data_IF_259125801999
#
_entry.id   IF_259125801999
#
_cell.length_a   1.000
_cell.length_b   1.000
_cell.length_c   1.000
_cell.angle_alpha   90.00
_cell.angle_beta   90.00
_cell.angle_gamma   90.00
#
_symmetry.space_group_name_H-M   'P 1'
#
loop_
_entity.id
_entity.type
_entity.pdbx_description
1 polymer ?
#
# COMPACT_ATOMS: atom_id res chain seq x y z
N UNK A 1 -42.10 0.54 45.58
CA UNK A 1 -41.36 1.46 45.03
C UNK A 1 -40.29 0.70 44.34
N UNK A 2 -40.28 -0.54 43.08
CA UNK A 2 -39.09 -1.14 42.43
C UNK A 2 -38.46 0.09 41.46
N UNK A 3 -37.18 0.12 42.21
CA UNK A 3 -36.15 0.98 41.43
C UNK A 3 -35.94 0.22 39.92
N UNK A 4 -36.16 0.19 39.16
CA UNK A 4 -35.52 -0.35 37.88
C UNK A 4 -34.39 0.39 37.48
N UNK A 5 -33.47 0.08 37.93
CA UNK A 5 -31.73 0.38 37.31
C UNK A 5 -31.49 -0.40 35.58
N UNK A 6 -31.71 0.89 34.94
CA UNK A 6 -31.50 0.94 33.95
C UNK A 6 -29.64 0.53 33.36
N UNK A 7 -29.50 -0.74 32.72
CA UNK A 7 -28.25 -1.47 32.32
C UNK A 7 -28.10 -0.52 30.83
N UNK A 8 -27.28 0.46 30.71
CA UNK A 8 -26.34 1.15 29.46
C UNK A 8 -25.25 -0.39 29.27
N UNK A 9 -25.81 -0.55 27.82
CA UNK A 9 -25.38 -1.61 27.24
C UNK A 9 -24.58 -0.76 26.33
N UNK A 10 -23.36 -0.40 26.62
CA UNK A 10 -22.17 0.29 25.43
C UNK A 10 -21.99 -0.46 24.42
N UNK A 11 -22.49 -0.79 23.10
CA UNK A 11 -22.65 -1.66 22.33
C UNK A 11 -21.26 -1.10 21.88
N UNK A 12 -19.76 -1.70 22.22
CA UNK A 12 -18.48 -1.45 21.45
C UNK A 12 -18.53 -1.64 19.58
N UNK A 13 -18.93 -1.11 18.94
CA UNK A 13 -18.69 -1.64 17.46
C UNK A 13 -17.22 -2.52 17.57
N UNK A 14 -17.33 -3.37 16.67
CA UNK A 14 -16.13 -4.36 15.81
C UNK A 14 -14.64 -2.50 15.50
N UNK A 15 -13.80 -3.01 16.53
CA UNK A 15 -12.44 -2.25 16.15
C UNK A 15 -12.42 -2.34 14.54
N UNK A 16 -12.03 -1.49 13.91
CA UNK A 16 -11.83 -1.36 12.53
C UNK A 16 -11.16 -2.20 12.03
N UNK A 17 -10.75 -3.03 11.71
CA UNK A 17 -10.05 -4.34 11.32
C UNK A 17 -9.83 -3.61 9.75
N UNK A 18 -8.65 -3.88 9.19
CA UNK A 18 -8.11 -4.36 7.61
C UNK A 18 -9.58 -4.84 7.17
N UNK A 19 -9.98 -3.98 6.21
CA UNK A 19 -11.39 -4.65 5.64
C UNK A 19 -10.79 -5.24 3.70
N UNK A 20 -10.97 -6.29 3.51
CA UNK A 20 -10.68 -6.70 2.22
C UNK A 20 -11.63 -7.23 1.60
N UNK A 21 -12.20 -6.46 0.40
CA UNK A 21 -12.96 -7.24 -0.41
C UNK A 21 -12.91 -7.24 -1.99
N UNK A 22 -13.65 -7.77 -2.84
CA UNK A 22 -13.96 -7.25 -4.29
C UNK A 22 -14.92 -6.61 -4.67
N UNK A 23 -14.29 -6.43 -5.65
CA UNK A 23 -14.84 -5.06 -6.14
C UNK A 23 -14.71 -5.31 -7.84
N UNK A 24 -16.19 -4.94 -8.32
CA UNK A 24 -16.26 -4.98 -10.05
C UNK A 24 -16.45 -3.91 -10.30
N UNK A 25 -15.08 -3.50 -11.07
CA UNK A 25 -15.49 -2.19 -12.17
C UNK A 25 -15.09 -2.33 -13.60
N UNK A 26 -16.18 -1.62 -14.59
CA UNK A 26 -15.85 -1.77 -15.87
C UNK A 26 -15.93 -3.27 -16.22
N UNK A 27 -16.29 -4.30 -15.81
CA UNK A 27 -15.80 -6.03 -16.29
C UNK A 27 -14.56 -6.28 -15.87
N UNK A 28 -13.51 -5.66 -14.86
CA UNK A 28 -12.69 -5.99 -14.61
C UNK A 28 -12.68 -6.39 -12.58
N UNK A 29 -12.44 -7.45 -12.24
CA UNK A 29 -12.42 -7.57 -11.00
C UNK A 29 -11.15 -7.15 -9.77
N UNK A 30 -11.26 -6.28 -9.19
CA UNK A 30 -10.42 -5.74 -8.15
C UNK A 30 -10.30 -6.70 -6.38
N UNK A 31 -9.68 -6.79 -5.71
CA UNK A 31 -9.46 -7.01 -4.28
C UNK A 31 -8.96 -5.81 -3.77
N UNK A 32 -9.86 -5.11 -3.11
CA UNK A 32 -9.34 -3.55 -2.37
C UNK A 32 -9.32 -3.96 -1.14
N UNK A 33 -8.12 -3.37 0.00
CA UNK A 33 -8.18 -3.83 1.13
C UNK A 33 -8.10 -2.52 1.09
N UNK A 34 -8.86 -1.85 2.81
CA UNK A 34 -8.92 -0.62 3.16
C UNK A 34 -8.53 -0.30 4.47
N UNK A 35 -7.46 0.52 5.09
CA UNK A 35 -6.72 0.67 6.08
C UNK A 35 -7.15 2.17 6.53
N UNK A 36 -7.63 2.52 7.82
CA UNK A 36 -7.35 3.16 8.55
C UNK A 36 -6.13 3.53 9.20
N UNK A 37 -5.18 4.25 8.61
CA UNK A 37 -3.67 4.41 9.38
C UNK A 37 -4.27 5.20 10.74
N UNK A 38 -4.88 5.87 11.51
CA UNK A 38 -5.20 5.89 13.14
C UNK A 38 -5.12 5.01 13.51
N UNK A 39 -5.84 3.62 13.57
CA UNK A 39 -6.61 2.78 13.77
C UNK A 39 -5.63 1.40 13.81
N UNK A 40 -4.89 0.97 12.36
CA UNK A 40 -4.39 -0.22 11.88
C UNK A 40 -3.03 0.41 11.51
N UNK A 41 -2.02 0.36 12.78
CA UNK A 41 -0.41 0.63 11.90
C UNK A 41 -0.11 0.32 10.76
N UNK A 42 0.18 1.17 9.67
CA UNK A 42 0.77 0.50 8.56
C UNK A 42 1.92 0.20 8.52
N UNK A 43 3.18 -0.77 8.40
CA UNK A 43 4.25 -0.65 8.38
C UNK A 43 4.85 -1.03 7.23
N UNK A 44 6.28 -0.72 6.37
CA UNK A 44 7.01 -1.61 6.23
C UNK A 44 7.70 -2.07 6.46
N UNK A 45 8.14 -3.32 5.52
CA UNK A 45 9.58 -4.55 5.96
C UNK A 45 10.06 -5.06 4.94
N UNK A 46 11.30 -4.52 5.08
CA UNK A 46 12.37 -5.19 4.31
C UNK A 46 13.37 -5.96 4.90
N UNK A 47 14.04 -6.24 6.26
CA UNK A 47 14.94 -6.86 6.62
C UNK A 47 14.86 -7.23 8.10
N UNK A 48 15.16 -8.34 8.51
CA UNK A 48 14.76 -8.62 10.36
C UNK A 48 16.36 -7.95 10.72
N UNK A 49 15.92 -8.30 11.97
CA UNK A 49 17.04 -7.65 12.92
C UNK A 49 18.57 -8.10 12.87
N UNK A 50 18.75 -8.89 11.67
CA UNK A 50 20.12 -9.36 11.43
C UNK A 50 20.18 -8.56 10.27
N UNK A 51 19.61 -7.83 9.57
CA UNK A 51 20.26 -7.44 8.36
C UNK A 51 19.37 -8.60 7.03
N UNK A 52 18.95 -9.25 7.23
CA UNK A 52 18.51 -10.49 6.08
C UNK A 52 16.98 -10.14 5.87
N UNK A 53 17.63 -10.06 4.29
CA UNK A 53 15.68 -9.59 3.72
C UNK A 53 14.60 -10.84 4.06
N UNK A 54 13.43 -10.23 4.44
CA UNK A 54 12.46 -11.16 5.08
C UNK A 54 11.99 -11.61 3.60
N UNK A 55 11.67 -11.11 1.95
CA UNK A 55 11.64 -11.61 1.02
C UNK A 55 10.11 -12.41 1.29
N UNK A 56 9.01 -12.29 2.31
CA UNK A 56 7.60 -13.13 2.24
C UNK A 56 7.57 -12.40 3.74
N UNK A 57 5.92 -12.91 3.09
CA UNK A 57 4.89 -12.68 4.50
C UNK A 57 4.91 -13.53 5.08
N UNK A 58 4.99 -14.71 4.84
CA UNK A 58 5.59 -16.15 5.89
C UNK A 58 6.65 -15.99 7.39
N UNK A 59 7.47 -15.02 6.12
CA UNK A 59 9.14 -14.88 7.15
C UNK A 59 8.81 -13.64 8.29
N UNK A 60 8.24 -12.76 7.72
CA UNK A 60 7.44 -11.37 8.52
C UNK A 60 6.41 -12.08 9.86
N UNK A 61 5.51 -13.08 9.49
CA UNK A 61 4.91 -13.33 10.37
C UNK A 61 5.79 -14.49 11.17
N UNK A 62 6.02 -15.31 10.59
CA UNK A 62 7.36 -16.22 11.97
C UNK A 62 8.03 -15.55 13.10
N UNK A 63 8.58 -13.67 12.46
CA UNK A 63 9.43 -12.81 13.34
C UNK A 63 8.51 -11.62 14.37
N UNK A 64 7.50 -11.18 13.36
CA UNK A 64 6.73 -10.30 13.70
C UNK A 64 5.17 -10.38 14.51
N UNK A 65 4.84 -11.69 13.84
CA UNK A 65 3.27 -11.98 14.11
C UNK A 65 2.97 -11.91 12.78
N UNK A 66 1.34 -12.50 13.36
CA UNK A 66 0.30 -12.40 12.18
C UNK A 66 0.47 -11.34 11.64
N UNK A 67 -0.56 -11.23 10.28
CA UNK A 67 -0.76 -9.94 9.13
C UNK A 67 -1.91 -10.26 9.19
N UNK A 68 -2.89 -8.81 9.30
CA UNK A 68 -3.39 -8.43 9.09
C UNK A 68 -3.86 -8.54 7.61
N UNK A 69 -2.71 -7.55 6.79
CA UNK A 69 -2.70 -7.69 5.60
C UNK A 69 -1.40 -7.41 5.12
N UNK A 70 -0.59 -7.67 4.28
CA UNK A 70 0.57 -7.30 3.26
C UNK A 70 0.38 -7.35 1.91
N UNK A 71 1.30 -6.95 1.22
CA UNK A 71 1.24 -6.35 -0.17
C UNK A 71 2.57 -6.12 -0.87
N UNK A 72 3.47 -6.44 -1.81
CA UNK A 72 4.60 -6.12 -2.02
C UNK A 72 4.65 -4.54 -2.07
N UNK A 73 5.64 -4.03 -1.85
CA UNK A 73 5.35 -2.30 -1.84
C UNK A 73 6.29 -1.78 -3.16
N UNK A 74 7.08 -0.78 -2.57
CA UNK A 74 7.88 -0.34 -4.09
C UNK A 74 9.17 -0.82 -4.99
N UNK A 75 9.43 -0.69 -5.97
CA UNK A 75 9.99 -1.70 -6.95
C UNK A 75 11.17 -1.58 -6.14
N UNK A 76 11.88 -2.57 -6.63
CA UNK A 76 13.35 -3.34 -6.03
C UNK A 76 14.23 -3.57 -7.40
N UNK A 77 15.43 -4.21 -6.55
CA UNK A 77 16.83 -4.57 -7.75
C UNK A 77 16.17 -5.99 -7.71
N UNK A 78 17.11 -7.07 -7.83
CA UNK A 78 17.41 -8.60 -8.01
C UNK A 78 17.72 -8.98 -6.56
N UNK A 79 18.59 -8.16 -6.16
CA UNK A 79 18.62 -8.51 -4.84
C UNK A 79 17.95 -7.82 -4.05
N UNK A 80 16.48 -7.54 -4.04
CA UNK A 80 15.47 -6.93 -3.24
C UNK A 80 16.09 -5.74 -2.60
N UNK A 81 17.00 -5.02 -2.74
CA UNK A 81 16.64 -3.96 -2.23
C UNK A 81 16.00 -2.96 -3.26
N UNK A 82 15.37 -1.66 -2.76
CA UNK A 82 14.39 -0.75 -2.96
C UNK A 82 15.21 0.55 -4.18
N UNK A 83 14.52 0.37 -5.43
CA UNK A 83 15.04 1.38 -6.52
C UNK A 83 15.19 2.25 -6.06
N UNK A 84 14.05 3.23 -5.13
CA UNK A 84 13.90 4.75 -4.95
C UNK A 84 13.95 4.42 -3.18
N UNK A 85 13.30 5.96 -2.56
CA UNK A 85 13.20 6.06 -1.54
C UNK A 85 13.23 5.18 -0.48
N UNK A 86 13.70 4.62 0.66
CA UNK A 86 13.10 3.97 1.26
C UNK A 86 13.26 4.18 2.62
N UNK A 87 12.60 4.34 3.66
CA UNK A 87 12.25 5.00 5.07
C UNK A 87 11.82 3.76 5.62
N UNK A 88 12.10 3.13 6.89
CA UNK A 88 11.95 2.05 7.77
C UNK A 88 12.13 2.96 9.64
N UNK A 89 11.56 2.85 10.51
CA UNK A 89 11.06 3.45 11.60
C UNK A 89 12.28 4.68 11.56
N UNK A 90 11.85 5.48 10.68
CA UNK A 90 12.23 7.02 10.31
C UNK A 90 13.64 6.93 9.98
N UNK A 91 14.41 5.84 9.86
CA UNK A 91 15.80 5.47 9.49
C UNK A 91 15.76 5.76 7.46
N UNK A 92 16.11 6.62 6.94
CA UNK A 92 16.09 6.63 5.42
C UNK A 92 17.62 5.00 5.23
N UNK A 93 16.66 4.15 4.35
CA UNK A 93 17.61 3.03 4.31
C UNK A 93 17.98 3.03 2.49
N UNK A 94 17.42 4.12 1.88
CA UNK A 94 17.67 4.39 0.09
C UNK A 94 17.19 6.00 0.03
N UNK A 95 17.91 6.50 -0.47
CA UNK A 95 17.01 7.91 -1.16
C UNK A 95 16.52 8.00 -1.96
N UNK A 96 15.88 8.68 -2.07
CA UNK A 96 14.64 9.60 -2.98
C UNK A 96 15.50 9.02 -4.47
N UNK A 97 15.21 9.06 -5.46
CA UNK A 97 15.12 9.02 -7.08
C UNK A 97 14.17 10.02 -8.05
N UNK A 98 14.33 11.70 -8.43
CA UNK A 98 13.45 12.40 -8.68
C UNK A 98 13.77 12.30 -10.49
N UNK A 99 14.70 11.29 -11.09
CA UNK A 99 15.22 11.81 -12.64
C UNK A 99 14.24 10.62 -12.79
N UNK A 100 13.88 10.61 -14.64
CA UNK A 100 13.30 9.84 -15.41
C UNK A 100 14.63 8.75 -15.47
N UNK A 101 14.28 7.71 -15.78
CA UNK A 101 15.11 6.26 -15.99
C UNK A 101 13.92 5.22 -16.52
N UNK A 102 14.99 4.46 -16.81
CA UNK A 102 14.13 2.79 -17.55
C UNK A 102 12.75 2.22 -17.03
N UNK A 103 12.04 1.99 -17.55
CA UNK A 103 10.83 0.95 -17.57
C UNK A 103 10.15 1.82 -16.56
N UNK A 104 8.71 1.29 -15.25
CA UNK A 104 7.91 1.82 -14.63
C UNK A 104 8.11 2.87 -13.73
N UNK A 105 9.55 2.12 -13.16
CA UNK A 105 9.67 3.34 -11.85
C UNK A 105 10.40 4.71 -12.42
N UNK A 106 10.87 5.02 -13.48
CA UNK A 106 11.26 5.88 -14.29
C UNK A 106 10.78 6.77 -15.43
N UNK A 107 9.12 6.38 -15.29
CA UNK A 107 7.95 7.13 -15.51
C UNK A 107 7.20 7.81 -15.03
N UNK A 108 7.77 9.53 -15.07
CA UNK A 108 7.58 10.43 -14.43
C UNK A 108 6.19 10.66 -14.79
N UNK A 109 5.37 11.21 -13.97
CA UNK A 109 5.55 11.33 -12.50
C UNK A 109 6.16 10.01 -11.76
N UNK A 110 6.41 10.19 -10.90
CA UNK A 110 6.78 8.98 -9.87
C UNK A 110 6.23 9.53 -8.77
N UNK A 111 6.53 8.89 -7.73
CA UNK A 111 5.68 8.89 -5.93
C UNK A 111 6.07 8.32 -4.71
N UNK A 112 5.54 8.93 -4.20
CA UNK A 112 6.20 8.10 -2.48
C UNK A 112 4.62 7.77 -1.36
N UNK A 113 4.47 7.04 -1.37
CA UNK A 113 3.89 6.34 -0.54
C UNK A 113 4.55 6.35 1.04
N UNK A 114 4.29 7.59 2.00
CA UNK A 114 4.68 7.80 2.89
C UNK A 114 3.68 7.94 4.08
N UNK A 115 4.19 7.02 5.14
CA UNK A 115 3.18 6.83 6.29
C UNK A 115 4.05 7.51 7.87
N UNK A 116 3.00 8.10 8.60
CA UNK A 116 3.23 8.66 9.74
C UNK A 116 2.04 8.20 11.04
N UNK A 117 2.83 8.36 11.74
CA UNK A 117 1.52 8.57 13.05
C UNK A 117 0.19 8.69 12.79
N UNK A 118 -0.69 7.97 12.81
CA UNK A 118 -2.07 8.13 12.37
C UNK A 118 -2.79 8.56 11.26
N UNK A 119 -1.63 8.63 9.92
CA UNK A 119 -1.57 8.91 8.64
C UNK A 119 -0.85 8.55 8.19
N UNK A 120 -1.52 8.48 6.36
CA UNK A 120 -0.34 8.46 5.21
C UNK A 120 -0.80 8.59 4.16
N UNK A 121 -0.07 9.12 3.34
CA UNK A 121 -0.05 9.96 2.04
C UNK A 121 0.31 9.42 0.87
N UNK A 122 -0.49 9.28 -0.48
CA UNK A 122 0.78 8.85 -1.78
C UNK A 122 0.78 10.60 -2.21
N UNK A 123 2.30 11.25 -2.64
CA UNK A 123 2.81 11.84 -3.02
C UNK A 123 3.65 12.02 -4.04
N UNK A 124 3.67 13.45 -4.97
CA UNK A 124 4.48 13.04 -5.94
C UNK A 124 6.27 13.91 -5.58
N UNK A 125 6.74 12.51 -6.65
CA UNK A 125 8.16 12.89 -6.10
C UNK A 125 9.12 14.22 -5.87
N UNK A 126 8.62 15.24 -6.98
CA UNK A 126 9.44 16.63 -6.61
C UNK A 126 8.74 17.03 -5.78
N UNK A 127 7.34 16.88 -5.04
CA UNK A 127 6.41 17.43 -4.22
C UNK A 127 7.28 16.98 -2.82
N UNK A 128 7.58 16.12 -3.11
CA UNK A 128 7.67 15.28 -1.79
C UNK A 128 9.34 15.79 -1.29
N UNK A 129 10.24 16.14 -2.23
CA UNK A 129 11.95 16.40 -2.19
C UNK A 129 11.21 18.09 -1.29
N UNK A 130 10.14 18.54 -2.17
CA UNK A 130 10.12 20.14 -1.97
C UNK A 130 9.59 20.58 -0.55
N UNK A 131 8.72 19.65 -0.07
CA UNK A 131 7.84 19.58 1.31
C UNK A 131 8.12 19.00 2.32
N UNK A 132 9.19 17.78 2.09
CA UNK A 132 9.75 17.06 2.92
C UNK A 132 8.45 16.54 3.64
N UNK A 133 8.95 15.27 4.29
CA UNK A 133 8.05 14.60 5.22
C UNK A 133 8.81 13.72 6.22
N UNK A 134 8.73 14.09 7.51
CA UNK A 134 8.65 13.02 8.30
C UNK A 134 7.94 11.83 8.17
N UNK A 135 8.20 10.78 7.74
CA UNK A 135 7.74 9.43 7.45
C UNK A 135 8.02 8.51 8.33
N UNK A 136 7.49 7.89 9.09
CA UNK A 136 8.15 6.60 10.26
C UNK A 136 8.54 5.86 8.85
N UNK A 137 7.81 5.25 7.91
CA UNK A 137 7.88 4.55 6.55
C UNK A 137 8.07 5.36 5.25
N UNK A 138 8.68 5.11 4.75
CA UNK A 138 8.10 5.58 3.03
C UNK A 138 8.86 4.49 2.25
N UNK A 139 8.08 4.35 1.24
CA UNK A 139 8.55 3.53 -0.20
C UNK A 139 8.08 4.55 -1.53
N UNK A 140 9.18 4.83 -2.13
CA UNK A 140 9.37 5.11 -3.85
C UNK A 140 8.78 4.15 -4.67
N UNK A 141 7.79 4.27 -5.64
CA UNK A 141 7.77 3.69 -6.82
C UNK A 141 7.20 4.35 -7.76
N UNK A 142 6.75 3.88 -9.01
CA UNK A 142 6.21 4.49 -10.56
C UNK A 142 5.96 3.57 -11.20
N UNK A 143 5.03 4.18 -11.79
CA UNK A 143 4.39 5.64 -12.22
C UNK A 143 3.33 5.89 -10.61
N UNK A 144 3.30 7.11 -10.66
CA UNK A 144 1.95 7.30 -9.95
C UNK A 144 0.72 7.29 -11.06
N UNK A 145 -0.72 7.17 -10.61
CA UNK A 145 -1.44 6.17 -10.96
C UNK A 145 -2.55 8.05 -11.25
N UNK A 146 -3.24 8.66 -9.57
CA UNK A 146 -3.60 9.61 -10.06
C UNK A 146 -2.93 10.26 -9.36
N UNK A 147 -2.86 11.85 -9.37
CA UNK A 147 -1.93 13.40 -9.19
C UNK A 147 -2.98 13.91 -8.95
N UNK A 148 -3.53 14.69 -8.02
CA UNK A 148 -4.52 15.41 -7.66
C UNK A 148 -5.48 15.32 -8.29
N UNK A 149 -6.25 14.11 -8.37
CA UNK A 149 -7.35 13.76 -9.02
C UNK A 149 -6.90 13.80 -11.04
N UNK A 150 -6.33 13.77 -11.27
CA UNK A 150 -5.91 13.86 -12.66
C UNK A 150 -5.21 12.07 -13.19
N UNK A 151 -5.30 11.74 -14.03
CA UNK A 151 -4.61 10.21 -14.01
C UNK A 151 -2.94 10.76 -14.80
N UNK A 152 -2.38 9.95 -14.45
CA UNK A 152 -1.03 9.88 -15.33
C UNK A 152 -1.03 10.39 -16.67
N UNK A 153 -0.26 11.47 -17.30
CA UNK A 153 -0.56 11.86 -18.53
C UNK A 153 0.06 10.52 -19.85
N UNK A 154 0.68 10.03 -19.12
CA UNK A 154 1.13 8.55 -20.43
C UNK A 154 0.58 7.52 -20.59
N UNK A 155 -0.63 7.39 -19.65
CA UNK A 155 -1.33 6.45 -19.70
C UNK A 155 -2.28 6.18 -20.91
N UNK A 156 -2.59 5.10 -21.87
CA UNK A 156 -3.44 5.38 -22.94
C UNK A 156 -4.35 3.96 -22.80
N UNK A 157 -5.75 4.45 -23.25
CA UNK A 157 -6.93 3.58 -22.92
C UNK A 157 -6.56 2.16 -22.98
N UNK A 158 -6.06 2.53 -24.42
CA UNK A 158 -5.68 1.04 -25.21
C UNK A 158 -4.67 0.32 -25.23
N UNK A 159 -3.41 0.66 -24.04
CA UNK A 159 -2.07 0.02 -24.11
C UNK A 159 -2.52 -1.41 -24.32
N UNK A 160 -1.37 -2.07 -25.00
CA UNK A 160 -0.53 -3.18 -24.85
C UNK A 160 -0.13 -3.81 -23.87
N UNK A 161 0.31 -3.04 -22.71
CA UNK A 161 1.01 -3.32 -21.64
C UNK A 161 0.01 -3.80 -20.72
N UNK A 162 -0.61 -5.01 -20.70
CA UNK A 162 -1.38 -5.81 -19.77
C UNK A 162 -0.60 -6.68 -18.71
N UNK A 163 -0.79 -5.92 -17.39
CA UNK A 163 -0.23 -7.21 -16.09
C UNK A 163 -1.04 -6.91 -15.45
N UNK A 164 -1.05 -8.25 -14.17
CA UNK A 164 -1.34 -7.72 -12.55
C UNK A 164 -0.76 -6.77 -12.29
N UNK A 165 -2.14 -5.85 -11.74
CA UNK A 165 -0.81 -4.75 -11.04
C UNK A 165 -1.68 -4.72 -10.05
N UNK A 166 -1.15 -3.70 -8.63
CA UNK A 166 -0.52 -3.55 -7.40
C UNK A 166 -0.75 -2.21 -6.74
N UNK A 167 -1.18 -1.45 -6.26
CA UNK A 167 -0.83 0.27 -6.02
C UNK A 167 -1.41 0.34 -4.72
N UNK A 168 -1.54 1.54 -4.06
CA UNK A 168 -1.75 2.33 -3.34
C UNK A 168 -2.43 3.56 -3.53
N UNK A 169 -3.62 3.77 -2.70
CA UNK A 169 -4.51 5.17 -2.77
C UNK A 169 -4.50 5.83 -1.80
N UNK A 170 -4.67 7.31 -1.69
CA UNK A 170 -4.74 7.84 -0.01
C UNK A 170 -5.95 8.86 -0.82
N UNK A 171 -7.26 9.02 0.63
CA UNK A 171 -7.42 10.36 0.78
C UNK A 171 -6.97 11.69 0.73
N UNK A 172 -7.03 12.93 0.56
CA UNK A 172 -6.28 14.14 0.98
C UNK A 172 -5.72 14.32 2.09
N UNK A 173 -6.96 13.63 3.35
CA UNK A 173 -6.39 14.06 4.46
C UNK A 173 -6.16 12.92 5.37
N UNK A 174 -5.16 12.05 4.38
CA UNK A 174 -4.06 10.71 4.95
C UNK A 174 -5.09 9.95 5.64
N UNK A 175 -6.35 9.63 5.92
CA UNK A 175 -7.36 8.84 6.86
C UNK A 175 -7.52 7.96 6.37
N UNK A 176 -7.65 7.79 5.37
CA UNK A 176 -7.99 6.44 4.45
C UNK A 176 -7.15 6.14 3.31
N UNK A 177 -6.35 4.70 3.45
CA UNK A 177 -5.37 4.40 2.57
C UNK A 177 -6.45 3.04 1.98
N UNK A 178 -6.10 3.06 0.68
CA UNK A 178 -6.68 1.93 -0.18
C UNK A 178 -5.66 1.46 -1.08
N UNK A 179 -5.23 -0.23 -0.39
CA UNK A 179 -4.61 -0.70 -1.64
C UNK A 179 -4.69 -1.47 -2.23
N UNK A 180 -4.77 -1.80 -3.62
CA UNK A 180 -5.66 -2.48 -4.83
C UNK A 180 -4.64 -3.11 -5.33
N UNK A 181 -5.45 -4.25 -5.65
CA UNK A 181 -4.86 -5.42 -6.82
C UNK A 181 -5.62 -5.73 -7.77
N UNK A 182 -5.52 -6.07 -8.91
CA UNK A 182 -6.24 -6.33 -9.86
C UNK A 182 -6.41 -8.14 -9.93
N UNK A 183 -7.53 -8.21 -10.42
CA UNK A 183 -7.74 -9.78 -10.50
C UNK A 183 -7.12 -10.95 -11.73
N UNK A 184 -7.30 -9.58 -12.70
CA UNK A 184 -7.04 -9.71 -13.89
C UNK A 184 -6.33 -8.97 -14.40
N UNK A 185 -5.33 -9.15 -15.49
CA UNK A 185 -4.36 -8.23 -16.98
C UNK A 185 -5.16 -6.99 -16.78
N UNK A 186 -4.62 -5.49 -16.54
CA UNK A 186 -5.05 -4.96 -16.85
C UNK A 186 -3.56 -3.56 -17.65
N UNK A 187 -4.16 -2.90 -18.42
CA UNK A 187 -3.76 -1.85 -18.69
C UNK A 187 -3.60 -0.73 -17.66
N UNK A 188 -2.37 0.36 -17.33
CA UNK A 188 -2.00 1.17 -16.87
C UNK A 188 -3.79 2.28 -16.38
N UNK A 189 -3.77 2.32 -17.88
CA UNK A 189 -5.13 3.74 -17.73
C UNK A 189 -6.55 3.01 -16.83
N UNK A 190 -6.46 1.70 -17.38
CA UNK A 190 -8.08 0.75 -16.54
C UNK A 190 -7.61 1.15 -15.56
N UNK A 191 -6.54 0.49 -14.54
CA UNK A 191 -5.93 0.63 -13.57
C UNK A 191 -6.00 1.79 -12.76
N UNK A 192 -5.74 3.06 -13.34
CA UNK A 192 -6.00 3.98 -12.89
C UNK A 192 -7.33 5.04 -12.80
N UNK A 193 -8.11 4.33 -13.85
CA UNK A 193 -9.21 5.06 -13.46
C UNK A 193 -9.95 4.48 -12.54
N UNK A 194 -10.06 2.99 -12.10
CA UNK A 194 -10.22 2.44 -10.84
C UNK A 194 -10.19 3.50 -9.50
N UNK A 195 -8.32 4.03 -9.24
CA UNK A 195 -8.59 4.62 -8.31
C UNK A 195 -9.26 5.87 -8.44
N UNK A 196 -9.13 6.74 -9.23
CA UNK A 196 -9.87 7.94 -9.34
C UNK A 196 -11.28 8.32 -9.55
N UNK A 197 -11.70 7.27 -10.91
CA UNK A 197 -13.55 6.93 -10.96
C UNK A 197 -13.90 6.10 -9.88
N UNK A 198 -13.57 4.91 -9.51
CA UNK A 198 -13.98 4.06 -9.26
C UNK A 198 -13.88 4.12 -7.06
N UNK A 199 -12.52 4.75 -6.38
CA UNK A 199 -12.91 4.47 -5.44
C UNK A 199 -12.20 6.05 -5.08
N UNK A 200 -12.50 7.49 -5.82
CA UNK A 200 -12.21 8.31 -5.34
C UNK A 200 -11.07 9.15 -4.79
N UNK A 201 -10.22 8.13 -4.91
CA UNK A 201 -8.76 8.99 -4.46
C UNK A 201 -8.25 10.12 -5.00
N UNK A 202 -7.66 10.76 -4.42
CA UNK A 202 -7.02 12.23 -5.11
C UNK A 202 -5.28 12.02 -5.58
N UNK A 203 -4.82 10.85 -4.98
CA UNK A 203 -3.41 10.26 -5.02
C UNK A 203 -3.61 8.94 -4.88
N UNK A 204 -2.88 8.10 -6.29
CA UNK A 204 -2.54 7.13 -6.30
C UNK A 204 -1.11 6.21 -6.79
N UNK A 205 -0.49 5.37 -6.24
CA UNK A 205 0.75 5.03 -6.44
C UNK A 205 0.65 3.79 -7.00
N UNK A 206 1.29 3.74 -8.16
CA UNK A 206 1.63 1.69 -8.67
C UNK A 206 3.08 1.47 -7.78
N UNK A 207 2.96 -0.01 -7.24
CA UNK A 207 3.76 -0.33 -6.78
C UNK A 207 4.56 -1.17 -7.88
N UNK A 208 5.08 -2.57 -7.79
CA UNK A 208 5.50 -3.26 -9.00
C UNK A 208 4.91 -4.77 -9.65
N UNK A 209 5.16 -4.82 -11.20
CA UNK A 209 4.23 -5.43 -11.37
C UNK A 209 5.17 -6.34 -11.71
N UNK A 210 6.53 -6.82 -11.33
CA UNK A 210 7.26 -7.89 -12.17
C UNK A 210 6.50 -8.90 -11.00
N UNK A 211 6.09 -8.69 -9.94
CA UNK A 211 5.43 -9.91 -8.23
C UNK A 211 4.42 -8.62 -8.47
N UNK A 212 3.05 -9.49 -8.54
CA UNK A 212 1.96 -8.41 -7.42
C UNK A 212 1.39 -9.54 -6.65
N UNK A 213 1.55 -9.41 -5.24
CA UNK A 213 1.04 -10.44 -4.13
C UNK A 213 0.22 -9.59 -2.81
N UNK A 214 -0.34 -10.20 -2.59
CA UNK A 214 -1.65 -10.49 -1.31
C UNK A 214 -1.78 -10.96 -0.97
N UNK A 215 -1.52 -10.61 0.60
CA UNK A 215 -1.98 -11.39 1.71
C UNK A 215 -2.90 -10.53 2.89
N UNK A 216 -4.07 -11.49 2.60
CA UNK A 216 -5.44 -10.81 3.05
C UNK A 216 -6.39 -12.11 4.12
N UNK A 217 -5.95 -12.04 4.89
CA UNK A 217 -7.07 -13.65 5.69
C UNK A 217 -8.17 -13.44 5.98
N UNK A 218 -8.92 -12.33 5.97
CA UNK A 218 -9.88 -12.05 6.21
C UNK A 218 -10.54 -12.26 4.59
N UNK A 219 -10.18 -12.54 3.50
CA UNK A 219 -10.69 -13.36 2.85
C UNK A 219 -10.03 -14.27 1.99
N UNK A 220 -9.52 -14.98 2.98
CA UNK A 220 -8.47 -16.49 2.71
C UNK A 220 -7.49 -16.15 2.01
N UNK A 221 -6.96 -14.83 1.57
CA UNK A 221 -5.92 -15.11 0.59
C UNK A 221 -4.88 -14.56 0.87
N UNK A 222 -3.69 -15.57 0.44
CA UNK A 222 -2.17 -15.80 0.66
C UNK A 222 -1.52 -15.92 -0.69
N UNK A 223 -0.97 -15.07 -1.65
CA UNK A 223 -0.06 -15.91 -2.76
C UNK A 223 0.83 -16.25 -2.36
N UNK A 224 1.24 -16.87 -2.83
CA UNK A 224 2.47 -17.46 -2.87
C UNK A 224 3.36 -17.31 -4.02
N UNK A 225 4.85 -17.51 -3.79
CA UNK A 225 5.97 -17.38 -4.88
C UNK A 225 7.64 -16.79 -4.20
N UNK A 226 8.32 -15.93 -5.30
CA UNK A 226 9.57 -15.61 -4.99
C UNK A 226 9.52 -14.81 -4.15
N UNK A 227 10.77 -14.47 -3.78
CA UNK A 227 11.31 -13.71 -2.60
C UNK A 227 10.81 -12.07 -3.27
N UNK A 228 10.88 -11.01 -2.76
CA UNK A 228 10.39 -9.78 -3.00
C UNK A 228 11.35 -8.82 -2.07
N UNK A 229 11.12 -7.64 -2.77
CA UNK A 229 12.06 -6.58 -1.91
C UNK A 229 10.92 -6.06 -0.69
N UNK A 230 10.59 -4.52 -0.71
CA UNK A 230 9.33 -4.18 0.39
C UNK A 230 8.22 -4.74 0.34
N UNK A 231 8.03 -5.04 1.57
CA UNK A 231 6.53 -5.45 1.82
C UNK A 231 5.53 -4.09 2.70
N UNK A 232 4.41 -4.22 2.38
CA UNK A 232 3.84 -3.65 3.20
C UNK A 232 2.66 -4.05 3.71
N UNK A 233 2.53 -3.96 5.56
CA UNK A 233 1.33 -4.37 5.99
C UNK A 233 0.99 -4.07 7.01
N UNK A 234 -0.11 -4.65 7.94
CA UNK A 234 -0.80 -4.21 9.09
C UNK A 234 -0.52 -5.54 10.04
N UNK A 235 0.52 -5.62 10.94
CA UNK A 235 0.24 -6.60 12.04
C UNK A 235 -1.10 -6.85 13.06
N UNK A 236 -1.36 -7.75 13.07
CA UNK A 236 -2.52 -8.27 13.91
C UNK A 236 -2.39 -7.53 15.51
N UNK A 237 -2.98 -6.63 16.14
CA UNK A 237 -3.00 -6.15 17.32
C UNK A 237 -2.79 -7.02 18.70
N UNK A 238 -3.21 -8.25 18.01
CA UNK A 238 -2.97 -8.98 19.66
C UNK A 238 -1.34 -9.16 20.37
N UNK A 239 -0.52 -8.42 20.41
CA UNK A 239 0.57 -8.35 20.46
C UNK A 239 0.98 -6.70 21.55
N UNK A 240 0.07 -6.51 22.54
CA UNK A 240 0.31 -5.57 23.35
C UNK A 240 0.00 -5.76 24.83
N UNK A 241 0.36 -6.72 25.27
CA UNK A 241 0.33 -7.27 26.98
C UNK A 241 1.50 -8.13 27.28
N UNK A 242 2.36 -7.70 27.29
CA UNK A 242 3.47 -7.68 28.58
C UNK A 242 3.17 -7.13 29.82
#
# INVERSE_FOLDING_TARGET
MIRLAALLVLLAGPAAAVTCNAVDWRNTRFTVCEVNPAEEPIRLFLDDENGRRFGSFRAIESELGELSFAMNAGMYHQDLSPVGLYVENGEEKMRVIPNAGPGNFGMLPNGVFCVRDGSAVVVETLRFEREGGDCTFATQSGPMLVIDGELHPRFLPNSNSRHIRNGVGTSADGQRVVFVISEEVVNFHDFATFFRDGLGVPNALYFDGKVSRLHAPEIGRSDAGFAMGPIVGVLDGAGSGG
#
